data_IF_506345249988
#
_entry.id   IF_506345249988
#
_cell.length_a   1.000
_cell.length_b   1.000
_cell.length_c   1.000
_cell.angle_alpha   90.00
_cell.angle_beta   90.00
_cell.angle_gamma   90.00
#
_symmetry.space_group_name_H-M   'P 1'
#
loop_
_entity.id
_entity.type
_entity.pdbx_description
1 polymer ?
#
# COMPACT_ATOMS: atom_id res chain seq x y z
N UNK A 1 24.25 -10.60 -34.71
CA UNK A 1 24.08 -9.78 -34.06
C UNK A 1 23.29 -10.79 -32.96
N UNK A 2 23.43 -10.86 -32.15
CA UNK A 2 22.56 -12.47 -30.82
C UNK A 2 21.46 -11.15 -30.42
N UNK A 3 20.34 -10.95 -30.19
CA UNK A 3 19.32 -10.22 -29.39
C UNK A 3 19.75 -11.18 -28.12
N UNK A 4 20.58 -10.52 -27.40
CA UNK A 4 20.61 -10.40 -25.71
C UNK A 4 19.30 -10.48 -25.13
N UNK A 5 18.37 -11.46 -25.00
CA UNK A 5 17.43 -11.56 -23.84
C UNK A 5 17.24 -10.73 -22.54
N UNK A 6 16.82 -9.32 -22.63
CA UNK A 6 17.20 -8.93 -21.62
C UNK A 6 16.45 -9.99 -20.27
N UNK A 7 17.22 -10.22 -19.44
CA UNK A 7 16.73 -10.80 -18.48
C UNK A 7 15.26 -10.80 -18.08
N UNK A 8 14.35 -11.63 -17.92
CA UNK A 8 13.18 -11.11 -17.15
C UNK A 8 12.82 -11.44 -16.02
N UNK A 9 13.24 -9.89 -15.21
CA UNK A 9 13.04 -9.74 -13.85
C UNK A 9 12.01 -10.53 -13.48
N UNK A 10 10.82 -11.02 -14.45
CA UNK A 10 9.59 -11.65 -13.76
C UNK A 10 10.33 -12.76 -13.03
N UNK A 11 10.24 -12.85 -11.87
CA UNK A 11 9.94 -13.77 -10.91
C UNK A 11 9.47 -14.80 -11.17
N UNK A 12 10.06 -16.18 -11.50
CA UNK A 12 9.45 -17.85 -12.18
C UNK A 12 8.29 -17.67 -10.56
N UNK A 13 8.56 -17.51 -9.07
CA UNK A 13 7.72 -17.32 -7.70
C UNK A 13 6.93 -16.10 -8.26
N UNK A 14 7.36 -14.93 -8.74
CA UNK A 14 5.88 -13.39 -8.52
C UNK A 14 4.86 -13.40 -8.89
N UNK A 15 4.55 -12.57 -9.20
CA UNK A 15 3.00 -12.13 -9.04
C UNK A 15 2.68 -12.22 -10.62
N UNK A 16 1.75 -13.34 -11.01
CA UNK A 16 1.67 -13.25 -13.09
C UNK A 16 0.82 -11.69 -13.67
N UNK A 17 1.24 -10.94 -14.03
CA UNK A 17 1.28 -9.73 -14.49
C UNK A 17 -0.48 -9.46 -15.48
N UNK A 18 -0.42 -10.82 -15.59
CA UNK A 18 -1.60 -11.30 -16.34
C UNK A 18 -2.82 -11.62 -16.07
N UNK A 19 -3.42 -11.27 -14.79
CA UNK A 19 -4.07 -11.89 -13.47
C UNK A 19 -5.30 -10.68 -14.40
N UNK A 20 -6.44 -11.30 -14.61
CA UNK A 20 -7.63 -10.84 -14.72
C UNK A 20 -7.99 -9.85 -13.40
N UNK A 21 -8.93 -9.24 -14.02
CA UNK A 21 -9.43 -8.15 -13.12
C UNK A 21 -10.20 -8.99 -12.16
N UNK A 22 -11.47 -10.18 -12.76
CA UNK A 22 -11.96 -11.19 -11.54
C UNK A 22 -10.93 -11.73 -10.31
N UNK A 23 -9.91 -11.57 -11.07
CA UNK A 23 -9.00 -12.31 -10.05
C UNK A 23 -7.91 -11.87 -8.75
N UNK A 24 -8.06 -10.34 -9.37
CA UNK A 24 -7.34 -9.43 -8.89
C UNK A 24 -8.95 -8.90 -7.30
N UNK A 25 -10.06 -9.11 -8.03
CA UNK A 25 -11.04 -8.48 -7.22
C UNK A 25 -11.13 -10.01 -5.77
N UNK A 26 -10.72 -11.03 -6.14
CA UNK A 26 -10.95 -12.21 -5.29
C UNK A 26 -9.19 -12.05 -4.36
N UNK A 27 -8.66 -11.51 -4.81
CA UNK A 27 -7.14 -11.05 -4.05
C UNK A 27 -7.58 -10.09 -2.73
N UNK A 28 -8.43 -9.10 -3.17
CA UNK A 28 -8.57 -7.76 -2.93
C UNK A 28 -9.86 -7.93 -1.37
N UNK A 29 -10.67 -9.16 -2.11
CA UNK A 29 -11.13 -9.87 -0.81
C UNK A 29 -10.61 -10.52 0.40
N UNK A 30 -10.00 -11.52 -0.29
CA UNK A 30 -8.80 -12.35 0.44
C UNK A 30 -8.18 -11.49 1.86
N UNK A 31 -7.19 -10.29 1.09
CA UNK A 31 -6.64 -9.25 2.21
C UNK A 31 -7.73 -9.26 2.79
N UNK A 32 -9.09 -8.55 2.56
CA UNK A 32 -9.73 -8.21 3.52
C UNK A 32 -10.70 -9.05 4.71
N UNK A 33 -10.88 -10.26 4.50
CA UNK A 33 -10.77 -11.57 5.33
C UNK A 33 -9.56 -11.85 6.07
N UNK A 34 -8.31 -11.76 5.57
CA UNK A 34 -6.97 -11.57 6.73
C UNK A 34 -7.10 -10.87 7.52
N UNK A 35 -7.62 -9.48 6.99
CA UNK A 35 -7.15 -8.44 8.16
C UNK A 35 -8.14 -8.67 8.92
N UNK A 36 -9.72 -8.94 8.94
CA UNK A 36 -10.64 -8.82 9.39
C UNK A 36 -10.78 -9.98 10.63
N UNK A 37 -10.06 -11.13 10.56
CA UNK A 37 -9.34 -12.20 10.99
C UNK A 37 -8.39 -11.71 12.21
N UNK A 38 -7.16 -10.96 11.69
CA UNK A 38 -6.35 -10.30 12.29
C UNK A 38 -7.16 -9.19 13.48
N UNK A 39 -7.58 -8.72 12.88
CA UNK A 39 -8.36 -7.54 13.92
C UNK A 39 -9.07 -7.44 14.36
N UNK A 40 -10.09 -9.02 14.41
CA UNK A 40 -11.21 -9.71 15.08
C UNK A 40 -10.24 -10.58 17.05
N UNK A 41 -9.56 -10.90 15.78
CA UNK A 41 -8.55 -12.00 17.26
C UNK A 41 -7.77 -11.27 17.90
N UNK A 42 -7.16 -9.69 17.65
CA UNK A 42 -6.78 -8.63 18.17
C UNK A 42 -8.05 -8.16 19.49
N UNK A 43 -8.96 -7.78 18.53
CA UNK A 43 -10.17 -6.94 19.70
C UNK A 43 -10.39 -5.47 19.07
N UNK A 44 -9.20 -4.61 18.08
CA UNK A 44 -8.46 -3.77 17.87
C UNK A 44 -7.97 -3.36 16.76
N UNK A 45 -7.91 -2.21 16.34
CA UNK A 45 -7.23 -2.04 14.70
C UNK A 45 -7.21 -0.25 14.08
N UNK A 46 -6.31 -0.44 12.97
CA UNK A 46 -7.14 0.40 12.20
C UNK A 46 -7.48 -0.54 10.66
N UNK A 47 -7.72 -1.16 11.06
CA UNK A 47 -8.86 -1.78 10.05
C UNK A 47 -9.70 -1.27 9.04
N UNK A 48 -10.16 -0.40 9.56
CA UNK A 48 -10.92 0.67 8.19
C UNK A 48 -10.04 1.39 6.75
N UNK A 49 -9.06 1.52 7.66
CA UNK A 49 -7.93 1.63 6.89
C UNK A 49 -7.47 0.97 5.46
N UNK A 50 -7.20 -0.24 6.48
CA UNK A 50 -6.63 -1.41 5.38
C UNK A 50 -7.55 -2.28 5.09
N UNK A 51 -8.81 -1.99 5.38
CA UNK A 51 -9.99 -2.46 4.20
C UNK A 51 -10.02 -1.29 2.61
N UNK A 52 -10.31 0.15 3.38
CA UNK A 52 -10.28 0.63 1.84
C UNK A 52 -8.76 1.03 1.07
N UNK A 53 -7.59 0.36 1.39
CA UNK A 53 -6.46 0.08 0.59
C UNK A 53 -6.59 -1.42 -0.03
N UNK A 54 -7.36 -1.81 0.64
CA UNK A 54 -6.84 -3.79 0.23
C UNK A 54 -7.36 -3.86 -1.42
N UNK A 55 -7.92 -2.39 -2.59
CA UNK A 55 -8.26 -3.21 -3.70
C UNK A 55 -6.46 -2.71 -4.52
N UNK A 56 -5.76 -1.88 -3.87
CA UNK A 56 -5.12 -1.04 -4.32
C UNK A 56 -3.67 -2.04 -3.98
N UNK A 57 -3.43 -2.67 -2.77
CA UNK A 57 -2.55 -3.92 -2.44
C UNK A 57 -2.61 -5.09 -2.99
N UNK A 58 -4.06 -5.38 -3.35
CA UNK A 58 -4.27 -6.68 -4.44
C UNK A 58 -3.48 -6.38 -5.76
N UNK A 59 -3.76 -5.23 -6.42
CA UNK A 59 -3.55 -4.61 -7.81
C UNK A 59 -1.55 -4.82 -7.26
N UNK A 60 -1.22 -4.12 -6.62
CA UNK A 60 0.63 -3.76 -6.36
C UNK A 60 0.95 -5.33 -6.11
N UNK A 61 0.81 -5.86 -5.03
CA UNK A 61 1.52 -7.42 -4.63
C UNK A 61 1.28 -8.76 -5.72
N UNK A 62 0.43 -8.42 -6.75
CA UNK A 62 -0.46 -9.70 -7.76
C UNK A 62 0.03 -9.38 -8.69
N UNK A 63 0.34 -7.72 -8.82
CA UNK A 63 0.33 -7.48 -10.11
C UNK A 63 1.88 -6.72 -10.96
N UNK A 64 2.30 -5.78 -9.85
CA UNK A 64 2.82 -4.50 -10.46
C UNK A 64 4.18 -4.96 -9.54
N UNK A 65 4.59 -5.30 -8.27
CA UNK A 65 5.66 -5.72 -7.72
C UNK A 65 6.79 -6.94 -8.51
N UNK A 66 7.41 -7.05 -8.62
CA UNK A 66 8.62 -8.19 -8.61
C UNK A 66 9.40 -8.15 -7.57
N UNK A 67 9.15 -9.88 -6.95
CA UNK A 67 9.44 -9.78 -5.44
C UNK A 67 10.24 -11.45 -5.70
N UNK A 68 10.73 -12.21 -4.54
CA UNK A 68 10.72 -13.15 -4.11
C UNK A 68 10.60 -13.64 -2.61
N UNK A 69 9.80 -14.29 -2.67
CA UNK A 69 9.44 -14.20 -0.99
C UNK A 69 10.75 -15.57 -0.19
N UNK A 70 11.17 -16.22 -0.92
CA UNK A 70 12.26 -17.35 -1.01
C UNK A 70 13.32 -16.32 -0.42
N UNK A 71 13.55 -15.40 -0.90
CA UNK A 71 14.62 -14.68 -1.28
C UNK A 71 14.15 -13.11 -0.64
N UNK A 72 13.96 -12.60 0.19
CA UNK A 72 13.33 -11.26 0.94
C UNK A 72 14.97 -10.37 0.71
N UNK A 73 15.60 -10.73 0.74
CA UNK A 73 17.27 -9.69 0.65
C UNK A 73 17.62 -9.45 -0.91
N UNK A 74 16.95 -10.12 -1.66
CA UNK A 74 17.25 -10.21 -3.04
C UNK A 74 17.69 -8.54 -3.62
N UNK A 75 18.64 -7.91 -3.76
CA UNK A 75 19.08 -6.84 -4.23
C UNK A 75 18.03 -6.29 -5.61
N UNK A 76 17.53 -6.83 -6.58
CA UNK A 76 16.67 -6.05 -7.33
C UNK A 76 15.77 -6.37 -7.64
N UNK A 77 14.39 -6.64 -6.50
CA UNK A 77 13.26 -6.63 -6.05
C UNK A 77 13.09 -5.36 -6.06
N UNK A 78 11.74 -5.28 -6.68
CA UNK A 78 10.79 -3.81 -6.40
C UNK A 78 10.58 -3.78 -4.67
N UNK A 79 10.49 -2.57 -4.56
CA UNK A 79 10.46 -1.65 -3.11
C UNK A 79 8.86 -1.74 -3.03
N UNK A 80 8.67 -1.90 -1.83
CA UNK A 80 6.89 -1.34 -1.32
C UNK A 80 7.07 -1.26 -0.02
N UNK A 81 7.33 0.63 0.21
CA UNK A 81 6.97 1.37 1.44
C UNK A 81 5.73 1.85 2.13
N UNK A 82 5.44 1.01 2.77
CA UNK A 82 4.07 1.49 3.59
C UNK A 82 4.74 2.73 4.49
N UNK A 83 4.54 3.97 4.40
CA UNK A 83 4.88 5.29 5.14
C UNK A 83 3.64 5.15 6.19
N UNK A 84 2.81 5.10 5.82
CA UNK A 84 1.57 4.88 6.96
C UNK A 84 1.75 3.69 7.98
N UNK A 85 2.67 3.68 8.40
CA UNK A 85 3.08 2.13 8.72
C UNK A 85 2.19 1.88 10.01
N UNK A 86 0.86 2.70 10.61
CA UNK A 86 -0.25 2.31 11.04
C UNK A 86 -1.33 1.48 10.53
N UNK A 87 -0.99 1.52 9.37
CA UNK A 87 -2.21 0.93 8.08
C UNK A 87 -1.04 -0.84 7.81
N UNK A 88 -0.25 -1.10 8.92
CA UNK A 88 0.44 -2.59 8.60
C UNK A 88 -0.08 -3.25 8.74
N UNK A 89 -1.49 -3.96 9.14
CA UNK A 89 -2.55 -4.85 9.34
C UNK A 89 -2.82 -5.22 7.69
N UNK A 90 -2.66 -4.05 6.59
CA UNK A 90 -2.65 -4.62 5.31
C UNK A 90 -1.51 -4.92 4.63
N UNK A 91 -0.23 -4.45 5.22
CA UNK A 91 0.90 -4.52 5.02
C UNK A 91 0.94 -6.66 4.77
N UNK A 92 0.68 -6.83 6.33
CA UNK A 92 1.07 -7.53 6.47
C UNK A 92 -0.04 -8.95 6.29
N UNK A 93 -1.00 -8.83 5.66
CA UNK A 93 -2.09 -9.41 5.31
C UNK A 93 -1.43 -9.52 3.54
N UNK A 94 -0.86 -9.14 2.81
CA UNK A 94 -0.27 -8.61 1.88
C UNK A 94 1.23 -9.46 1.92
N UNK A 95 1.76 -9.35 2.98
CA UNK A 95 2.83 -10.28 2.92
C UNK A 95 2.43 -11.48 3.19
N UNK A 96 1.86 -12.01 4.14
CA UNK A 96 1.38 -13.31 4.31
C UNK A 96 1.06 -13.76 2.83
N UNK A 97 0.35 -13.50 1.93
CA UNK A 97 -0.43 -13.59 0.95
C UNK A 97 0.46 -13.92 -0.37
N UNK A 98 1.56 -13.03 -0.06
CA UNK A 98 2.74 -13.20 -0.62
C UNK A 98 3.76 -14.11 -0.83
N UNK A 99 3.53 -14.80 0.30
CA UNK A 99 3.97 -16.26 0.78
C UNK A 99 5.79 -15.71 1.84
N UNK A 100 6.04 -14.43 2.14
CA UNK A 100 6.75 -14.05 3.25
C UNK A 100 6.64 -14.35 4.54
N UNK A 101 5.35 -14.57 4.98
CA UNK A 101 4.71 -14.80 6.26
C UNK A 101 4.24 -16.49 6.81
N UNK A 102 4.55 -17.11 7.16
CA UNK A 102 3.50 -18.49 8.46
C UNK A 102 1.95 -17.69 8.34
N UNK A 103 1.38 -19.02 8.40
CA UNK A 103 -0.31 -18.39 8.66
C UNK A 103 -0.07 -18.29 10.31
N UNK A 104 0.47 -18.69 11.02
CA UNK A 104 0.95 -18.78 12.25
C UNK A 104 0.90 -17.72 13.45
N UNK A 105 1.75 -16.40 12.33
CA UNK A 105 1.98 -15.34 12.92
C UNK A 105 0.74 -14.55 12.75
N UNK A 106 -0.09 -14.64 11.64
CA UNK A 106 -1.30 -13.66 11.94
C UNK A 106 -2.17 -13.29 12.93
N UNK A 107 -2.02 -14.14 13.81
CA UNK A 107 -3.13 -14.85 15.71
C UNK A 107 -2.40 -13.72 16.01
N UNK A 108 -0.72 -13.50 16.14
CA UNK A 108 -0.42 -12.52 16.86
C UNK A 108 0.44 -11.67 17.22
N UNK A 109 -0.80 -11.24 15.63
CA UNK A 109 -1.17 -10.03 15.37
C UNK A 109 -1.09 -8.55 16.70
N UNK A 110 -0.39 -7.52 16.59
CA UNK A 110 -0.68 -6.79 17.59
C UNK A 110 -0.61 -7.50 19.47
N UNK A 111 0.05 -8.39 19.42
CA UNK A 111 0.30 -9.27 20.88
C UNK A 111 1.66 -8.81 21.29
N UNK A 112 1.59 -9.02 22.82
CA UNK A 112 3.18 -8.32 23.11
C UNK A 112 4.12 -9.42 22.60
N UNK A 113 4.79 -8.95 22.40
CA UNK A 113 6.26 -10.27 21.95
C UNK A 113 6.09 -10.55 20.51
N UNK A 114 5.00 -9.95 19.84
CA UNK A 114 4.94 -10.19 18.38
C UNK A 114 5.52 -9.54 17.57
N UNK A 115 5.92 -9.75 16.31
CA UNK A 115 6.99 -9.36 15.26
C UNK A 115 5.91 -8.37 14.56
N UNK A 116 4.59 -8.58 14.50
CA UNK A 116 3.64 -8.35 13.73
C UNK A 116 2.50 -7.41 14.24
N UNK A 117 2.98 -6.15 14.87
CA UNK A 117 2.84 -4.95 15.88
C UNK A 117 1.97 -4.09 15.13
N UNK A 118 1.05 -3.34 15.53
CA UNK A 118 -0.22 -2.28 15.19
C UNK A 118 0.75 -1.19 14.19
N UNK A 119 2.11 -1.32 14.06
CA UNK A 119 2.96 -0.17 13.23
C UNK A 119 4.06 -1.03 12.90
N UNK A 120 4.76 -0.54 11.62
CA UNK A 120 5.53 -2.00 10.81
C UNK A 120 7.07 -1.59 11.49
N UNK A 121 7.29 -2.82 12.01
CA UNK A 121 8.94 -3.08 11.69
C UNK A 121 9.82 -3.58 10.66
N UNK A 122 11.07 -3.03 10.51
CA UNK A 122 11.56 -3.19 9.64
C UNK A 122 12.54 -5.15 9.78
N UNK A 123 12.07 -5.58 11.01
CA UNK A 123 12.97 -6.74 11.49
C UNK A 123 11.50 -7.85 10.44
N UNK A 124 10.29 -7.69 10.10
CA UNK A 124 9.68 -8.20 9.32
C UNK A 124 9.76 -8.57 8.19
N UNK A 125 10.15 -9.65 7.80
CA UNK A 125 10.76 -10.28 6.11
C UNK A 125 9.37 -9.23 4.64
N UNK A 126 10.30 -8.65 4.58
CA UNK A 126 9.50 -7.58 2.98
C UNK A 126 8.83 -6.28 3.54
N UNK A 127 8.85 -6.19 5.23
CA UNK A 127 9.08 -4.63 5.40
C UNK A 127 10.09 -3.87 4.99
N UNK A 128 10.34 -2.90 4.51
CA UNK A 128 10.91 -1.98 4.13
C UNK A 128 11.40 -0.63 4.89
N UNK A 129 10.85 -0.67 5.92
CA UNK A 129 11.13 0.14 6.68
C UNK A 129 10.14 0.70 8.60
N UNK A 130 10.56 0.51 9.49
CA UNK A 130 9.83 0.90 10.56
C UNK A 130 9.05 2.17 10.66
N UNK A 131 7.53 1.77 10.46
CA UNK A 131 7.14 2.80 10.31
C UNK A 131 6.14 3.18 11.32
N UNK A 132 5.45 4.43 11.28
CA UNK A 132 4.63 5.43 12.30
C UNK A 132 4.72 6.88 12.74
N UNK A 133 6.47 6.86 11.98
CA UNK A 133 6.19 8.98 12.30
C UNK A 133 6.03 9.07 10.72
N UNK A 134 4.95 9.92 10.51
CA UNK A 134 3.97 10.41 8.98
C UNK A 134 5.36 11.01 8.62
N UNK A 135 4.79 11.14 7.40
CA UNK A 135 6.26 11.99 6.40
C UNK A 135 7.54 11.35 6.26
N UNK A 136 7.96 10.47 7.00
CA UNK A 136 9.13 9.66 6.58
C UNK A 136 9.24 8.83 5.36
N UNK A 137 8.18 8.24 5.28
CA UNK A 137 8.49 7.02 3.98
C UNK A 137 8.60 7.55 2.86
N UNK A 138 8.20 8.47 2.04
CA UNK A 138 8.52 9.15 1.09
C UNK A 138 9.87 9.49 0.57
N UNK A 139 10.59 10.30 2.18
CA UNK A 139 12.02 10.79 1.99
C UNK A 139 12.73 9.27 1.88
N UNK A 140 12.50 7.80 2.64
CA UNK A 140 13.50 6.94 2.51
C UNK A 140 13.11 5.94 1.25
N UNK A 141 12.03 6.08 0.47
CA UNK A 141 11.48 5.94 -0.87
C UNK A 141 12.57 6.19 -2.19
N UNK A 142 12.80 7.63 -1.64
CA UNK A 142 13.76 8.24 -2.71
C UNK A 142 14.95 8.09 -2.63
N UNK A 143 15.03 7.80 -1.21
CA UNK A 143 17.21 7.26 -0.79
C UNK A 143 16.74 6.44 -1.71
N UNK A 144 16.15 5.36 -1.28
CA UNK A 144 16.34 3.92 -2.06
C UNK A 144 15.99 3.70 -3.60
N UNK A 145 15.18 5.17 -4.44
CA UNK A 145 15.25 4.86 -5.65
C UNK A 145 16.38 5.85 -6.00
N UNK A 146 17.52 6.73 -5.61
CA UNK A 146 18.39 7.14 -5.66
C UNK A 146 19.63 5.81 -5.85
N UNK A 147 19.62 5.14 -4.84
CA UNK A 147 20.45 3.80 -4.70
C UNK A 147 20.59 3.11 -5.78
N UNK A 148 19.34 2.55 -6.25
CA UNK A 148 18.57 1.67 -7.31
C UNK A 148 19.42 2.44 -8.34
N UNK A 149 19.23 3.79 -8.68
CA UNK A 149 19.91 4.23 -10.24
C UNK A 149 21.47 4.27 -9.92
N UNK A 150 21.97 4.73 -9.11
CA UNK A 150 23.41 4.37 -8.82
C UNK A 150 23.88 3.40 -9.14
N UNK A 151 23.51 2.21 -8.75
CA UNK A 151 23.69 0.80 -8.52
C UNK A 151 23.20 0.33 -10.19
N UNK A 152 22.73 1.13 -11.29
CA UNK A 152 22.58 0.74 -12.18
C UNK A 152 21.50 0.01 -12.15
N UNK A 153 20.39 -0.43 -11.01
CA UNK A 153 19.38 -1.18 -11.08
C UNK A 153 18.10 -0.70 -11.61
N UNK A 154 17.86 -1.30 -12.54
CA UNK A 154 16.39 -1.04 -12.67
C UNK A 154 14.99 -1.34 -11.74
N UNK A 155 15.43 -1.85 -10.60
CA UNK A 155 14.33 -1.98 -9.48
C UNK A 155 13.31 -0.89 -9.26
N UNK A 156 11.97 -0.71 -8.92
CA UNK A 156 11.14 0.23 -8.60
C UNK A 156 10.67 0.23 -7.16
N UNK A 157 10.49 1.59 -6.86
CA UNK A 157 9.92 1.68 -5.34
C UNK A 157 8.66 2.34 -5.49
N UNK A 158 7.67 1.66 -4.69
CA UNK A 158 6.15 2.02 -4.82
C UNK A 158 6.33 2.56 -3.31
N UNK A 159 5.79 3.67 -2.93
CA UNK A 159 5.53 3.97 -1.49
C UNK A 159 4.32 4.15 -1.40
N UNK A 160 3.54 3.96 -0.62
CA UNK A 160 2.30 4.17 -0.20
C UNK A 160 2.01 5.12 0.96
N UNK A 161 1.43 6.52 0.86
CA UNK A 161 1.17 7.48 1.70
C UNK A 161 -0.75 7.63 2.13
N UNK A 162 -0.84 8.53 3.23
CA UNK A 162 -1.93 8.97 3.04
C UNK A 162 -2.29 10.67 3.34
N UNK A 163 -3.48 10.89 2.75
CA UNK A 163 -4.04 12.20 2.59
C UNK A 163 -3.52 13.07 4.00
N UNK A 164 -3.76 12.61 5.18
CA UNK A 164 -3.40 13.32 6.49
C UNK A 164 -2.18 13.44 6.73
N UNK A 165 -0.97 12.40 5.77
CA UNK A 165 0.35 12.44 6.14
C UNK A 165 0.93 13.62 5.25
N UNK A 166 0.35 14.16 4.13
CA UNK A 166 0.29 14.71 3.01
C UNK A 166 0.70 16.49 3.96
N UNK A 167 0.37 16.65 5.49
CA UNK A 167 0.22 17.73 5.79
C UNK A 167 1.76 18.06 6.48
N UNK A 168 2.43 17.19 6.90
CA UNK A 168 4.06 16.57 6.66
C UNK A 168 5.05 17.83 5.99
N UNK A 169 5.46 18.42 6.08
CA UNK A 169 6.53 19.26 5.09
C UNK A 169 7.44 18.34 4.12
N UNK A 170 7.67 17.48 5.35
CA UNK A 170 8.96 16.31 4.80
C UNK A 170 8.69 15.99 3.34
N UNK A 171 7.22 15.54 3.58
CA UNK A 171 6.87 14.79 1.88
C UNK A 171 6.64 15.48 1.07
N UNK A 172 6.64 17.01 0.96
CA UNK A 172 6.54 17.95 -0.28
C UNK A 172 7.99 18.12 -0.31
N UNK A 173 9.36 18.32 0.25
CA UNK A 173 10.47 18.18 0.66
C UNK A 173 11.11 17.46 -0.49
N UNK A 174 10.80 15.53 0.03
CA UNK A 174 10.83 14.62 -0.72
C UNK A 174 9.93 14.80 -2.17
N UNK A 175 9.13 14.96 -2.81
CA UNK A 175 8.46 15.29 -3.54
C UNK A 175 9.43 16.31 -4.69
N UNK A 176 10.19 17.20 -4.43
CA UNK A 176 10.78 18.28 -4.59
C UNK A 176 12.00 17.55 -5.00
N UNK A 177 12.41 17.13 -4.10
CA UNK A 177 13.85 15.81 -4.35
C UNK A 177 13.82 15.12 -5.36
N UNK A 178 12.40 13.81 -5.49
CA UNK A 178 12.39 13.35 -6.79
C UNK A 178 12.46 13.52 -7.75
N UNK A 179 11.34 14.87 -8.18
CA UNK A 179 11.25 15.26 -9.41
C UNK A 179 12.75 15.86 -10.34
N UNK A 180 13.01 16.51 -9.21
CA UNK A 180 15.06 17.37 -9.20
C UNK A 180 15.82 15.98 -9.74
N UNK A 181 15.67 14.73 -9.67
CA UNK A 181 16.90 13.58 -9.60
C UNK A 181 15.98 13.06 -10.79
N UNK A 182 14.38 13.57 -11.45
CA UNK A 182 14.15 12.68 -12.60
C UNK A 182 13.85 10.96 -12.12
N UNK A 183 13.39 11.12 -10.66
CA UNK A 183 13.16 9.33 -10.18
C UNK A 183 11.94 8.61 -11.10
N UNK A 184 11.88 8.13 -12.03
CA UNK A 184 10.84 7.95 -12.62
C UNK A 184 10.45 6.52 -12.37
N UNK A 185 11.32 5.95 -11.88
CA UNK A 185 11.09 4.08 -11.02
C UNK A 185 10.71 4.79 -9.62
N UNK A 186 10.28 5.72 -9.39
CA UNK A 186 9.51 5.93 -8.07
C UNK A 186 7.94 6.76 -8.45
N UNK A 187 7.05 5.13 -7.51
CA UNK A 187 5.66 5.87 -7.21
C UNK A 187 5.33 6.39 -6.40
N UNK A 188 4.46 7.34 -6.12
CA UNK A 188 3.84 7.35 -4.97
C UNK A 188 2.13 7.17 -4.68
N UNK A 189 2.18 6.39 -3.79
CA UNK A 189 0.70 6.36 -4.05
C UNK A 189 -0.53 7.06 -2.88
N UNK A 190 -1.18 7.61 -3.14
CA UNK A 190 -2.00 8.48 -1.83
C UNK A 190 -3.19 8.01 -1.56
N UNK A 191 -3.45 7.27 -0.10
CA UNK A 191 -4.33 7.04 0.18
C UNK A 191 -5.27 8.35 0.39
N UNK A 192 -6.46 9.05 -0.14
CA UNK A 192 -7.01 9.87 0.27
C UNK A 192 -8.41 9.32 0.44
N UNK A 193 -8.37 9.19 2.17
CA UNK A 193 -9.80 8.41 2.44
C UNK A 193 -10.59 9.20 3.39
N UNK A 194 -10.09 10.74 3.45
CA UNK A 194 -10.56 11.76 4.06
C UNK A 194 -10.48 11.96 6.15
N UNK A 195 -10.09 11.09 6.30
CA UNK A 195 -10.68 11.07 7.88
C UNK A 195 -8.75 10.49 7.97
N UNK A 196 -8.56 11.42 9.23
CA UNK A 196 -7.68 11.01 10.72
C UNK A 196 -7.32 10.89 11.63
N UNK A 197 -7.18 10.43 13.04
CA UNK A 197 -6.96 10.45 14.16
C UNK A 197 -8.50 10.24 14.76
N UNK A 198 -8.47 11.65 14.93
CA UNK A 198 -10.04 11.94 15.23
C UNK A 198 -11.29 12.46 15.03
N UNK A 199 -10.93 11.98 13.52
CA UNK A 199 -12.52 12.05 12.81
C UNK A 199 -12.11 12.96 11.25
N UNK A 200 -12.73 13.18 10.41
CA UNK A 200 -12.18 14.43 9.00
C UNK A 200 -10.89 15.23 9.29
N UNK A 201 -10.71 15.71 8.39
CA UNK A 201 -9.24 16.42 7.62
C UNK A 201 -9.24 17.57 9.35
N UNK A 202 -8.00 17.67 9.45
CA UNK A 202 -7.64 18.98 10.13
C UNK A 202 -7.80 20.30 9.02
N UNK A 203 -6.40 19.86 7.92
CA UNK A 203 -6.03 20.83 7.52
C UNK A 203 -6.92 20.63 5.93
N UNK A 204 -7.91 21.39 5.32
CA UNK A 204 -7.86 21.04 3.83
C UNK A 204 -6.80 21.33 2.73
N UNK A 205 -5.78 19.67 2.19
CA UNK A 205 -4.88 19.69 1.44
C UNK A 205 -5.49 19.74 0.02
N UNK A 206 -6.79 19.91 -0.49
CA UNK A 206 -7.04 19.72 -1.67
C UNK A 206 -7.02 20.81 -2.01
N UNK A 207 -6.40 20.97 -4.19
CA UNK A 207 -6.42 20.12 -4.80
C UNK A 207 -5.34 19.19 -4.80
N UNK A 208 -5.26 17.67 -4.33
CA UNK A 208 -4.03 17.18 -4.06
C UNK A 208 -3.40 16.74 -5.37
N UNK A 209 -3.67 16.23 -6.17
CA UNK A 209 -3.46 15.88 -7.62
C UNK A 209 -2.82 16.94 -8.17
N UNK A 210 -3.28 18.35 -8.15
CA UNK A 210 -2.64 19.73 -8.82
C UNK A 210 -1.43 20.09 -8.15
N UNK A 211 -1.26 19.53 -6.54
CA UNK A 211 0.19 19.93 -6.02
C UNK A 211 1.34 18.70 -6.38
N UNK A 212 0.63 17.51 -6.82
CA UNK A 212 1.72 16.77 -7.19
C UNK A 212 2.12 17.00 -8.73
N UNK A 213 1.42 17.74 -9.46
CA UNK A 213 1.78 17.99 -10.74
C UNK A 213 2.10 19.64 -10.88
N UNK A 214 2.64 20.34 -9.97
CA UNK A 214 3.09 21.24 -9.99
C UNK A 214 4.72 20.90 -9.24
N UNK A 215 4.83 20.18 -8.28
CA UNK A 215 5.90 19.60 -7.90
C UNK A 215 6.62 18.91 -9.07
N UNK A 216 5.88 18.37 -10.35
CA UNK A 216 6.48 17.57 -11.43
C UNK A 216 6.40 16.25 -11.37
N UNK A 217 5.80 15.39 -11.06
CA UNK A 217 4.99 14.40 -10.81
C UNK A 217 4.11 14.30 -11.72
N UNK A 218 4.39 12.99 -12.76
CA UNK A 218 3.28 12.50 -13.43
C UNK A 218 2.07 12.21 -12.77
N UNK A 219 0.84 12.28 -12.84
CA UNK A 219 0.10 12.37 -11.68
C UNK A 219 -1.29 11.94 -12.44
N UNK A 220 -1.97 10.88 -11.76
CA UNK A 220 -3.38 10.12 -11.91
C UNK A 220 -3.80 10.23 -10.81
N UNK A 221 -5.59 10.63 -10.98
CA UNK A 221 -6.79 10.31 -9.93
C UNK A 221 -7.53 9.78 -10.17
N UNK A 222 -7.92 8.38 -9.42
CA UNK A 222 -8.87 7.69 -9.64
C UNK A 222 -9.60 6.66 -8.36
N UNK A 223 -10.58 6.06 -8.33
CA UNK A 223 -11.27 5.41 -7.97
C UNK A 223 -10.58 4.34 -6.96
N UNK A 224 -10.18 4.75 -5.74
CA UNK A 224 -9.02 3.67 -5.19
C UNK A 224 -9.94 2.15 -4.71
N UNK A 225 -11.07 2.37 -4.53
CA UNK A 225 -11.95 1.07 -5.05
C UNK A 225 -12.68 0.38 -6.20
N UNK A 226 -11.28 1.41 -7.28
CA UNK A 226 -12.01 0.46 -8.37
C UNK A 226 -10.86 -0.08 -9.13
N UNK A 227 -10.84 -1.45 -8.81
CA UNK A 227 -9.31 -2.68 -9.45
C UNK A 227 -9.23 -2.26 -10.99
N UNK A 228 -9.92 -2.17 -11.64
CA UNK A 228 -9.94 -1.72 -12.99
C UNK A 228 -9.08 -0.45 -13.49
N UNK A 229 -9.71 0.67 -12.58
CA UNK A 229 -8.88 2.20 -12.60
C UNK A 229 -7.68 2.21 -12.10
N UNK A 230 -7.46 1.52 -10.72
CA UNK A 230 -6.42 1.31 -10.57
C UNK A 230 -5.34 0.75 -11.29
N UNK A 231 -5.73 -0.74 -12.31
CA UNK A 231 -4.70 -0.88 -12.85
C UNK A 231 -4.51 -0.39 -14.52
N UNK A 232 -5.32 0.42 -14.76
CA UNK A 232 -5.11 1.83 -15.96
C UNK A 232 -4.06 2.89 -15.86
N UNK A 233 -4.15 2.94 -13.79
CA UNK A 233 -3.64 4.03 -13.74
C UNK A 233 -2.11 3.41 -13.94
N UNK A 234 -1.69 2.42 -12.86
CA UNK A 234 -0.30 2.00 -12.94
C UNK A 234 0.18 1.73 -14.70
N UNK A 235 -0.61 1.21 -15.60
CA UNK A 235 -0.47 0.88 -16.85
C UNK A 235 -0.09 2.33 -17.82
N UNK A 236 -0.90 3.31 -17.68
CA UNK A 236 -0.59 4.88 -18.51
C UNK A 236 0.54 5.56 -17.56
N UNK A 237 0.93 5.19 -16.35
CA UNK A 237 2.35 5.14 -15.65
C UNK A 237 3.42 4.67 -15.67
N UNK A 238 3.24 3.80 -16.29
CA UNK A 238 4.66 2.63 -16.68
C UNK A 238 6.15 3.08 -17.53
N UNK A 239 5.65 3.81 -18.14
CA UNK A 239 6.83 4.59 -19.22
C UNK A 239 7.83 5.10 -18.03
N UNK A 240 9.07 4.92 -18.19
CA UNK A 240 10.02 5.80 -17.48
C UNK A 240 10.26 6.91 -19.01
N UNK A 241 10.03 8.16 -18.09
CA UNK A 241 10.06 9.27 -19.01
C UNK A 241 10.67 10.66 -18.37
N UNK A 242 11.70 10.66 -17.46
CA UNK A 242 12.21 10.81 -16.16
C UNK A 242 11.43 11.83 -15.25
N UNK A 243 10.28 11.55 -14.74
CA UNK A 243 9.08 12.18 -14.22
C UNK A 243 8.52 11.14 -12.94
N UNK A 244 8.92 11.23 -11.82
CA UNK A 244 8.22 10.28 -10.93
C UNK A 244 6.68 9.82 -11.06
N UNK A 245 6.30 8.84 -10.68
CA UNK A 245 4.88 8.93 -10.69
C UNK A 245 4.14 9.29 -9.41
N UNK A 246 2.49 9.54 -9.48
CA UNK A 246 1.87 9.44 -8.41
C UNK A 246 0.40 9.48 -8.97
N UNK A 247 -0.02 8.60 -8.25
CA UNK A 247 -1.55 7.56 -7.87
C UNK A 247 -2.61 8.37 -6.59
N UNK A 248 -2.92 9.09 -7.19
CA UNK A 248 -4.35 9.57 -6.09
C UNK A 248 -5.13 8.78 -5.91
N UNK A 249 -5.67 8.13 -4.68
CA UNK A 249 -6.86 6.76 -4.64
C UNK A 249 -7.56 7.56 -3.98
N UNK A 250 -8.64 7.95 -4.23
CA UNK A 250 -10.36 8.43 -3.81
C UNK A 250 -10.45 6.96 -3.07
N UNK A 251 -10.43 6.61 -1.83
CA UNK A 251 -10.94 5.26 -0.95
C UNK A 251 -12.19 5.98 -0.19
N UNK A 252 -12.74 4.72 0.07
CA UNK A 252 -13.67 4.64 1.15
C UNK A 252 -13.32 4.01 2.39
N UNK A 253 -12.64 4.59 3.42
CA UNK A 253 -12.57 3.37 4.98
C UNK A 253 -13.67 2.43 5.07
N UNK A 254 -13.10 1.19 5.51
CA UNK A 254 -13.80 0.07 6.12
C UNK A 254 -14.74 -0.32 4.59
N UNK A 255 -14.28 -0.41 3.32
CA UNK A 255 -14.85 -0.35 2.02
C UNK A 255 -15.00 -1.99 2.08
N UNK A 256 -16.24 -2.63 1.76
CA UNK A 256 -16.52 -3.88 1.70
C UNK A 256 -17.65 -4.01 3.50
N UNK A 257 -17.56 -3.25 4.48
CA UNK A 257 -18.41 -2.94 5.70
C UNK A 257 -18.99 -1.85 5.73
N UNK A 258 -20.59 -1.91 5.31
CA UNK A 258 -21.02 -0.67 5.22
C UNK A 258 -21.35 -0.06 6.90
N UNK A 259 -21.39 -0.99 7.94
CA UNK A 259 -20.92 -0.70 9.12
C UNK A 259 -20.06 0.51 9.37
N UNK A 260 -18.74 -0.12 8.66
CA UNK A 260 -17.58 0.68 8.98
C UNK A 260 -17.54 1.84 8.10
N UNK A 261 -17.89 1.28 6.95
CA UNK A 261 -18.06 2.84 5.76
C UNK A 261 -19.08 4.46 5.83
N UNK A 262 -19.73 3.66 7.19
CA UNK A 262 -20.70 4.72 7.47
C UNK A 262 -20.20 5.52 8.99
N UNK A 263 -18.90 4.73 10.02
CA UNK A 263 -18.52 4.96 10.83
C UNK A 263 -17.98 6.16 11.42
N UNK A 264 -18.17 7.60 11.52
CA UNK A 264 -17.43 8.44 11.83
C UNK A 264 -16.16 8.63 12.12
N UNK A 265 -15.93 7.73 13.31
CA UNK A 265 -14.62 7.41 14.34
C UNK A 265 -14.42 6.25 13.83
N UNK A 266 -13.83 5.72 12.28
CA UNK A 266 -13.43 4.37 11.95
C UNK A 266 -12.02 4.63 11.82
N UNK A 267 -10.92 5.37 12.15
CA UNK A 267 -9.38 5.71 11.99
C UNK A 267 -8.77 4.24 12.90
N UNK A 268 -9.46 4.42 14.46
CA UNK A 268 -9.20 2.67 15.04
C UNK A 268 -10.37 2.34 15.74
N UNK A 269 -10.45 1.17 15.63
CA UNK A 269 -11.77 0.30 15.97
C UNK A 269 -11.68 -0.55 16.96
N UNK A 270 -12.12 -0.22 18.03
CA UNK A 270 -11.85 -0.91 19.09
C UNK A 270 -13.63 -1.53 19.56
N UNK A 271 -13.68 -3.08 19.11
CA UNK A 271 -15.20 -3.65 19.85
C UNK A 271 -15.65 -4.92 20.12
N UNK A 272 -16.71 -5.08 20.38
CA UNK A 272 -16.59 -6.59 21.15
C UNK A 272 -17.00 -7.51 20.22
N UNK A 273 -16.49 -9.00 20.41
CA UNK A 273 -16.98 -10.05 19.95
C UNK A 273 -18.21 -10.07 18.87
N UNK A 274 -19.15 -9.93 19.25
CA UNK A 274 -20.05 -10.04 18.92
C UNK A 274 -20.57 -9.10 17.76
N UNK A 275 -19.74 -7.82 17.63
CA UNK A 275 -19.77 -6.73 16.96
C UNK A 275 -19.05 -7.57 15.80
N UNK A 276 -17.59 -7.91 16.00
CA UNK A 276 -17.14 -8.45 15.04
C UNK A 276 -17.45 -9.27 14.19
N UNK A 277 -18.25 -10.26 14.91
CA UNK A 277 -19.15 -11.48 13.91
C UNK A 277 -19.62 -10.96 12.79
N UNK A 278 -20.43 -10.20 13.37
CA UNK A 278 -21.87 -9.13 12.45
C UNK A 278 -20.56 -8.31 11.83
N UNK A 279 -19.54 -7.73 11.47
CA UNK A 279 -18.62 -7.15 10.60
C UNK A 279 -18.17 -7.94 9.26
N UNK A 280 -17.88 -9.43 9.90
CA UNK A 280 -17.52 -10.33 9.69
C UNK A 280 -18.55 -10.73 8.62
N UNK A 281 -19.72 -11.30 8.94
CA UNK A 281 -21.56 -11.16 8.06
C UNK A 281 -21.31 -10.25 6.87
N UNK A 282 -21.07 -8.82 7.84
CA UNK A 282 -21.15 -7.65 6.35
C UNK A 282 -20.41 -8.08 5.42
N UNK A 283 -19.22 -8.24 5.18
CA UNK A 283 -18.13 -8.80 4.57
C UNK A 283 -18.64 -9.57 3.47
N UNK A 284 -18.85 -10.54 3.72
CA UNK A 284 -19.29 -11.85 3.06
C UNK A 284 -20.53 -11.66 2.53
N UNK A 285 -21.63 -10.94 3.16
CA UNK A 285 -22.93 -10.69 2.25
C UNK A 285 -22.59 -9.32 0.80
N UNK A 286 -21.55 -8.53 1.49
CA UNK A 286 -21.60 -7.50 0.12
C UNK A 286 -20.18 -7.76 -0.51
N UNK A 287 -19.72 -9.43 -0.40
CA UNK A 287 -18.89 -9.36 -1.79
C UNK A 287 -19.88 -9.88 -3.01
N UNK A 288 -19.65 -9.04 -3.97
CA UNK A 288 -20.37 -9.12 -5.35
C UNK A 288 -19.87 -9.56 -6.86
#
# INVERSE_FOLDING_TARGET
VTSETKFDRRNPMGPARDLGLAELREHAMELRRTMMRMASDKGEGYIAQGLGIADMMAVVFNRELIYDPQNPEWPDRDRFVLSTGHYSIALYAALYRAGYLPEEQLDRFGLNGSELALSTFDDVPGVEITGGSLGHGLGQAVGMALGHRLDANDARVICELSDGELQEGSVWESAMVASNFKLDRLTAIVDCNGIQADGPMVINIEPVADKWIAFGWETVEVDGNNIKEIVAAFDRLREANGRPKAIILRTTPGKGIPTLERRERAHFVRVGQDEWDKLHAELEENYV
#
